data_IF_261063228800
#
_entry.id   IF_261063228800
#
_cell.length_a   1.000
_cell.length_b   1.000
_cell.length_c   1.000
_cell.angle_alpha   90.00
_cell.angle_beta   90.00
_cell.angle_gamma   90.00
#
_symmetry.space_group_name_H-M   'P 1'
#
loop_
_entity.id
_entity.type
_entity.pdbx_description
1 polymer ?
#
# COMPACT_ATOMS: atom_id res chain seq x y z
N UNK A 1 -9.70 -10.59 -13.55
CA UNK A 1 -9.24 -10.60 -11.72
C UNK A 1 -7.86 -11.30 -11.48
N UNK A 2 -7.35 -12.80 -11.84
CA UNK A 2 -6.71 -13.38 -11.17
C UNK A 2 -5.61 -12.81 -11.84
N UNK A 3 -5.57 -12.43 -12.86
CA UNK A 3 -4.59 -12.13 -14.05
C UNK A 3 -3.73 -10.14 -13.54
N UNK A 4 -4.83 -9.56 -13.16
CA UNK A 4 -4.28 -8.31 -12.72
C UNK A 4 -3.57 -8.15 -11.35
N UNK A 5 -3.90 -9.40 -10.33
CA UNK A 5 -2.96 -9.69 -9.05
C UNK A 5 -1.94 -10.13 -9.18
N UNK A 6 -1.93 -11.60 -9.88
CA UNK A 6 -0.54 -11.64 -10.52
C UNK A 6 0.64 -10.97 -11.41
N UNK A 7 0.67 -9.58 -11.93
CA UNK A 7 0.98 -8.82 -12.84
C UNK A 7 1.36 -7.56 -11.57
N UNK A 8 0.62 -7.37 -10.62
CA UNK A 8 0.63 -6.47 -9.84
C UNK A 8 2.21 -7.45 -8.72
N UNK A 9 1.70 -8.92 -8.35
CA UNK A 9 2.76 -9.01 -7.56
C UNK A 9 4.04 -9.14 -8.16
N UNK A 10 4.49 -10.20 -9.72
CA UNK A 10 5.13 -10.28 -10.75
C UNK A 10 5.62 -8.68 -11.24
N UNK A 11 5.43 -7.66 -11.11
CA UNK A 11 6.11 -6.02 -11.10
C UNK A 11 6.89 -5.90 -9.92
N UNK A 12 5.72 -5.82 -8.47
CA UNK A 12 6.71 -5.81 -7.54
C UNK A 12 8.04 -6.51 -7.24
N UNK A 13 7.71 -7.75 -7.30
CA UNK A 13 9.06 -8.46 -7.30
C UNK A 13 9.91 -8.54 -8.20
N UNK A 14 10.01 -7.80 -9.30
CA UNK A 14 10.86 -7.64 -10.53
C UNK A 14 11.57 -6.43 -10.27
N UNK A 15 10.74 -5.16 -9.34
CA UNK A 15 11.50 -4.07 -8.74
C UNK A 15 12.39 -4.04 -7.62
N UNK A 16 11.86 -5.47 -6.62
CA UNK A 16 12.64 -5.68 -5.79
C UNK A 16 13.87 -6.49 -5.85
N UNK A 17 13.72 -6.92 -6.87
CA UNK A 17 15.11 -7.79 -7.48
C UNK A 17 15.92 -7.08 -7.98
N UNK A 18 15.50 -5.40 -8.93
CA UNK A 18 16.49 -4.90 -9.45
C UNK A 18 17.60 -4.12 -8.52
N UNK A 19 18.43 -4.38 -8.65
CA UNK A 19 20.29 -4.03 -8.30
C UNK A 19 20.63 -2.82 -8.35
N UNK A 20 20.02 -1.44 -7.45
CA UNK A 20 20.57 -0.34 -7.93
C UNK A 20 21.53 -0.71 -6.84
N UNK A 21 22.58 -0.61 -7.06
CA UNK A 21 24.04 -0.25 -6.23
C UNK A 21 24.40 1.20 -5.74
N UNK A 22 23.23 0.61 -4.08
CA UNK A 22 23.05 1.26 -3.06
C UNK A 22 24.56 1.39 -2.06
N UNK A 23 24.94 2.25 -2.02
CA UNK A 23 26.09 2.18 -0.88
C UNK A 23 26.02 1.32 0.61
N UNK A 24 26.62 0.53 0.53
CA UNK A 24 26.19 -0.35 1.72
C UNK A 24 26.12 0.22 2.59
N UNK A 25 25.01 0.42 4.01
CA UNK A 25 24.99 1.19 5.01
C UNK A 25 25.27 0.30 5.77
N UNK A 26 26.13 1.10 7.27
CA UNK A 26 26.42 0.40 8.45
C UNK A 26 25.78 -0.10 9.26
N UNK A 27 25.78 -0.91 10.16
CA UNK A 27 24.86 -1.13 11.10
C UNK A 27 25.49 -0.14 12.16
N UNK A 28 24.27 0.48 12.39
CA UNK A 28 23.82 1.73 13.08
C UNK A 28 23.43 3.57 12.49
N UNK A 29 23.26 3.25 10.82
CA UNK A 29 22.91 4.07 9.61
C UNK A 29 21.29 4.04 9.78
N UNK A 30 21.08 5.40 9.57
CA UNK A 30 19.26 5.90 9.77
C UNK A 30 18.55 4.84 9.21
N UNK A 31 17.55 4.03 9.41
CA UNK A 31 16.84 3.09 8.53
C UNK A 31 16.15 3.57 6.92
N UNK A 32 15.86 4.96 7.49
CA UNK A 32 15.42 5.57 6.26
C UNK A 32 16.04 6.72 6.33
N UNK A 33 16.61 7.64 4.99
CA UNK A 33 17.31 8.69 5.31
C UNK A 33 17.26 9.48 3.98
N UNK A 34 17.41 10.84 3.82
CA UNK A 34 17.75 11.35 2.46
C UNK A 34 18.63 10.62 1.66
N UNK A 35 17.54 10.50 0.50
CA UNK A 35 18.36 9.60 -0.88
C UNK A 35 17.87 8.19 -1.08
N UNK A 36 17.28 7.73 0.43
CA UNK A 36 16.62 6.34 -0.14
C UNK A 36 15.53 6.04 -0.45
N UNK A 37 15.33 5.07 -1.14
CA UNK A 37 14.04 4.91 -2.15
C UNK A 37 13.74 3.07 -1.13
N UNK A 38 12.76 3.27 -1.04
CA UNK A 38 11.55 2.21 -0.72
C UNK A 38 10.66 1.53 -1.12
N UNK A 39 10.16 0.52 -1.29
CA UNK A 39 9.27 -0.32 -1.80
C UNK A 39 8.96 -1.30 -1.06
N UNK A 40 7.19 -1.05 -0.76
CA UNK A 40 6.26 -1.50 0.14
C UNK A 40 4.94 -2.46 -0.84
N UNK A 41 5.01 -3.52 -0.33
CA UNK A 41 4.20 -4.51 -0.64
C UNK A 41 3.54 -4.88 0.32
N UNK A 42 1.96 -4.93 0.85
CA UNK A 42 1.37 -4.86 1.87
C UNK A 42 -0.03 -5.03 1.02
N UNK A 43 -0.58 -6.12 2.42
CA UNK A 43 -1.80 -6.85 2.37
C UNK A 43 -2.46 -6.34 3.54
N UNK A 44 -3.89 -6.42 3.75
CA UNK A 44 -4.88 -5.93 4.95
C UNK A 44 -6.51 -6.15 4.76
N UNK A 45 -6.90 -5.15 6.07
CA UNK A 45 -8.33 -5.78 6.14
C UNK A 45 -9.28 -4.80 6.33
N UNK A 46 -10.02 -4.44 6.00
CA UNK A 46 -10.93 -2.83 6.56
C UNK A 46 -12.67 -2.91 5.92
N UNK A 47 -12.46 -2.67 4.72
CA UNK A 47 -13.92 -2.56 4.05
C UNK A 47 -13.72 -3.78 3.00
N UNK A 48 -13.14 -4.39 2.89
CA UNK A 48 -12.62 -5.93 1.93
C UNK A 48 -11.69 -6.16 2.66
N UNK A 49 -10.72 -7.39 1.43
CA UNK A 49 -9.67 -7.45 1.42
C UNK A 49 -8.61 -6.45 0.54
N UNK A 50 -7.84 -6.05 1.33
CA UNK A 50 -6.76 -4.88 0.88
C UNK A 50 -5.31 -5.48 0.30
N UNK A 51 -5.04 -5.16 -0.92
CA UNK A 51 -3.50 -4.85 -1.29
C UNK A 51 -2.77 -3.79 -1.78
N UNK A 52 -1.49 -3.75 -1.55
CA UNK A 52 -0.76 -2.30 -2.12
C UNK A 52 0.41 -2.17 -2.37
N UNK A 53 0.82 -1.66 -2.81
CA UNK A 53 1.81 -1.38 -3.75
C UNK A 53 2.71 0.32 -3.31
N UNK A 54 3.25 0.40 -2.25
CA UNK A 54 3.57 1.66 -2.56
C UNK A 54 5.54 2.29 -2.58
N UNK A 55 5.52 3.29 -3.38
CA UNK A 55 6.93 3.92 -3.21
C UNK A 55 7.35 5.05 -2.70
N UNK A 56 8.17 5.17 -2.04
CA UNK A 56 8.35 6.31 -1.28
C UNK A 56 10.18 6.68 -1.10
N UNK A 57 10.13 7.94 -1.56
CA UNK A 57 11.71 8.08 -1.90
C UNK A 57 11.97 9.63 -0.48
N UNK A 58 13.06 9.24 -0.27
CA UNK A 58 13.17 10.19 1.82
C UNK A 58 14.04 11.94 0.75
N UNK A 59 13.31 12.92 1.03
CA UNK A 59 13.56 13.82 0.72
C UNK A 59 14.40 14.69 1.61
N UNK A 60 14.27 14.44 2.68
CA UNK A 60 15.05 15.25 3.68
C UNK A 60 15.12 14.47 4.99
N UNK A 61 16.07 14.89 5.49
CA UNK A 61 16.44 14.06 6.86
C UNK A 61 16.49 15.48 8.34
N UNK A 62 16.27 15.18 9.16
CA UNK A 62 16.46 16.43 10.02
C UNK A 62 16.94 15.50 11.93
N UNK A 63 16.86 16.10 12.79
CA UNK A 63 17.06 15.64 14.31
C UNK A 63 18.04 14.79 14.38
N UNK A 64 19.22 15.34 13.76
CA UNK A 64 20.94 14.44 13.97
C UNK A 64 20.21 13.13 12.97
N UNK A 65 19.48 13.10 12.18
CA UNK A 65 19.08 11.55 11.16
C UNK A 65 18.05 10.76 11.57
N UNK A 66 17.51 11.27 12.64
CA UNK A 66 16.34 10.06 13.42
C UNK A 66 15.20 10.36 12.83
N UNK A 67 14.72 11.63 12.05
CA UNK A 67 13.47 12.23 11.68
C UNK A 67 13.24 12.47 9.88
N UNK A 68 12.84 12.18 9.26
CA UNK A 68 12.75 11.97 7.72
C UNK A 68 11.58 12.32 6.88
N UNK A 69 11.67 13.09 5.86
CA UNK A 69 10.40 13.13 5.50
C UNK A 69 10.71 12.10 3.87
N UNK A 70 9.54 11.28 3.74
CA UNK A 70 9.42 10.67 2.60
C UNK A 70 8.09 11.46 1.87
N UNK A 71 7.89 11.06 0.00
CA UNK A 71 7.41 11.16 -0.59
C UNK A 71 7.35 10.53 -1.79
N UNK A 72 6.27 9.94 -2.26
CA UNK A 72 5.91 8.95 -3.13
C UNK A 72 4.69 8.69 -3.98
N UNK A 73 3.81 7.44 -4.26
CA UNK A 73 3.25 7.07 -4.68
C UNK A 73 2.66 5.86 -4.33
N UNK A 74 1.08 5.17 -4.45
CA UNK A 74 0.41 3.86 -4.45
C UNK A 74 -0.40 3.76 -5.05
N UNK A 75 -0.44 2.22 -5.22
CA UNK A 75 -1.16 1.54 -6.19
C UNK A 75 -1.95 0.44 -5.25
N UNK A 76 -3.17 0.14 -5.10
CA UNK A 76 -3.75 -0.58 -4.24
C UNK A 76 -5.36 -0.65 -4.53
N UNK A 77 -5.68 -2.29 -4.58
CA UNK A 77 -7.12 -2.42 -3.99
C UNK A 77 -7.31 -3.22 -2.93
N UNK A 78 -9.06 -3.30 -3.33
CA UNK A 78 -9.37 -3.40 -1.96
C UNK A 78 -10.99 -4.24 -2.60
N UNK A 79 -11.06 -5.81 -2.32
CA UNK A 79 -12.19 -6.36 -2.96
C UNK A 79 -13.22 -6.86 -1.72
N UNK A 80 -14.59 -7.40 -2.09
CA UNK A 80 -15.57 -7.45 -1.10
C UNK A 80 -16.31 -8.62 -2.34
N UNK A 81 -16.30 -9.63 -1.50
CA UNK A 81 -17.46 -10.49 -1.65
C UNK A 81 -18.45 -10.96 -0.96
N UNK A 82 -20.05 -10.51 -1.12
CA UNK A 82 -21.18 -11.24 -0.30
C UNK A 82 -22.09 -12.16 -1.33
N UNK A 83 -22.30 -13.22 -0.21
CA UNK A 83 -23.81 -14.26 -1.02
C UNK A 83 -24.55 -14.08 0.10
N UNK A 84 -26.21 -13.44 -0.60
CA UNK A 84 -27.46 -13.28 0.06
C UNK A 84 -28.27 -14.35 -0.51
N UNK A 85 -27.34 -15.14 -0.34
CA UNK A 85 -28.56 -16.37 -0.50
C UNK A 85 -29.70 -16.43 -1.94
N UNK A 86 -30.17 -17.35 -1.86
CA UNK A 86 -31.37 -17.29 -3.15
C UNK A 86 -30.36 -17.03 -4.69
N UNK A 87 -29.47 -17.44 -4.63
CA UNK A 87 -28.30 -16.94 -6.25
C UNK A 87 -28.28 -15.91 -6.45
N UNK A 88 -28.43 -14.45 -5.55
CA UNK A 88 -28.11 -13.16 -5.51
C UNK A 88 -26.42 -13.28 -4.86
N UNK A 89 -25.63 -12.93 -5.24
CA UNK A 89 -23.92 -12.64 -5.15
C UNK A 89 -23.43 -11.62 -5.46
N UNK A 90 -23.03 -10.43 -4.59
CA UNK A 90 -22.31 -9.42 -4.78
C UNK A 90 -20.95 -9.71 -4.69
N UNK A 91 -20.26 -8.69 -5.67
CA UNK A 91 -18.97 -8.36 -5.83
C UNK A 91 -18.30 -7.33 -6.19
N UNK A 92 -17.91 -6.29 -5.02
CA UNK A 92 -17.32 -5.19 -5.41
C UNK A 92 -15.49 -5.05 -5.44
N UNK A 93 -15.46 -4.14 -6.12
CA UNK A 93 -13.48 -4.28 -6.45
C UNK A 93 -13.61 -2.45 -6.43
N UNK A 94 -12.78 -2.20 -5.44
CA UNK A 94 -12.10 -0.89 -5.71
C UNK A 94 -10.61 -0.59 -6.18
N UNK A 95 -9.84 0.00 -7.31
CA UNK A 95 -8.57 -0.23 -7.44
C UNK A 95 -8.15 1.49 -7.27
N UNK A 96 -7.30 1.89 -7.06
CA UNK A 96 -7.03 3.17 -6.68
C UNK A 96 -5.18 3.55 -7.19
N UNK A 97 -4.99 4.75 -7.20
CA UNK A 97 -3.90 5.54 -6.92
C UNK A 97 -3.80 6.56 -5.91
N UNK A 98 -2.77 6.75 -5.63
CA UNK A 98 -2.32 8.10 -4.60
C UNK A 98 -1.09 8.55 -4.66
N UNK A 99 -1.00 9.61 -4.19
CA UNK A 99 0.40 10.24 -4.01
C UNK A 99 0.09 10.47 -2.56
N UNK A 100 1.58 10.08 -2.24
CA UNK A 100 1.62 9.91 -0.44
C UNK A 100 2.82 10.76 0.25
N UNK A 101 2.76 11.69 0.94
CA UNK A 101 3.81 12.33 2.07
C UNK A 101 4.03 11.49 3.61
N UNK A 102 5.02 10.94 3.67
CA UNK A 102 5.42 10.90 5.36
C UNK A 102 6.38 11.11 6.41
N UNK A 103 6.03 11.73 7.39
CA UNK A 103 7.12 11.41 8.29
C UNK A 103 7.79 10.54 8.97
N UNK A 104 8.89 10.16 9.38
CA UNK A 104 9.47 8.75 9.62
C UNK A 104 10.40 9.66 11.09
N UNK A 105 10.27 8.50 12.11
CA UNK A 105 10.85 8.73 13.61
C UNK A 105 11.43 7.41 13.54
N UNK A 106 12.73 7.18 13.52
CA UNK A 106 13.81 6.35 13.81
C UNK A 106 13.84 6.09 15.20
N UNK A 107 12.71 5.06 15.78
CA UNK A 107 13.50 4.88 17.67
C UNK A 107 14.85 4.34 17.90
N UNK A 108 14.72 3.19 16.99
CA UNK A 108 16.41 2.11 17.29
C UNK A 108 16.87 2.23 15.91
N UNK A 109 17.79 1.99 15.47
CA UNK A 109 18.94 1.16 14.08
C UNK A 109 17.78 -0.05 13.41
N UNK A 110 16.89 -0.34 13.76
CA UNK A 110 16.25 -1.27 13.43
C UNK A 110 14.63 -0.49 13.19
N UNK A 111 14.52 0.10 13.80
CA UNK A 111 12.46 0.38 14.17
C UNK A 111 12.60 2.23 13.73
N UNK A 112 11.55 1.89 12.22
CA UNK A 112 10.75 3.15 12.23
C UNK A 112 9.60 3.35 11.81
N UNK A 113 8.87 4.42 13.03
CA UNK A 113 7.70 4.43 12.91
C UNK A 113 7.28 5.81 12.18
N UNK A 114 5.83 5.87 11.49
CA UNK A 114 5.62 7.07 10.61
C UNK A 114 4.56 7.15 10.50
N UNK A 115 4.01 8.44 10.38
CA UNK A 115 2.78 9.09 9.65
C UNK A 115 2.67 9.39 8.01
N UNK A 116 1.75 8.56 7.82
CA UNK A 116 1.48 9.12 6.07
C UNK A 116 0.06 9.52 5.76
N UNK A 117 0.39 10.73 4.93
CA UNK A 117 -0.72 10.81 4.37
C UNK A 117 -1.13 11.50 3.30
N UNK A 118 -1.88 11.24 2.85
CA UNK A 118 -2.03 11.28 0.97
C UNK A 118 -3.46 11.48 0.36
N UNK A 119 -3.52 11.30 -1.04
CA UNK A 119 -4.63 11.49 -1.77
C UNK A 119 -4.50 11.12 -2.81
N UNK A 120 -5.41 10.36 -3.35
CA UNK A 120 -5.62 10.18 -4.54
C UNK A 120 -7.33 10.22 -5.67
N UNK A 121 -7.33 8.86 -6.09
CA UNK A 121 -8.34 8.47 -6.59
C UNK A 121 -8.23 7.16 -7.53
N UNK A 122 -9.81 6.47 -7.85
CA UNK A 122 -9.71 5.74 -8.62
C UNK A 122 -11.06 4.95 -9.35
N UNK A 123 -11.31 3.74 -8.92
CA UNK A 123 -12.60 3.47 -10.05
C UNK A 123 -12.99 2.23 -9.05
N UNK A 124 -14.21 2.77 -8.72
CA UNK A 124 -15.61 1.40 -8.30
C UNK A 124 -15.99 0.69 -8.98
N UNK A 125 -15.96 -0.56 -8.67
CA UNK A 125 -16.38 -1.77 -9.62
C UNK A 125 -17.30 -2.38 -8.75
N UNK A 126 -19.15 -2.50 -9.11
CA UNK A 126 -19.72 -3.46 -8.33
C UNK A 126 -20.35 -4.37 -9.50
N UNK A 127 -20.44 -5.66 -8.95
CA UNK A 127 -20.82 -6.62 -10.05
C UNK A 127 -21.66 -7.67 -8.90
N UNK A 128 -23.22 -7.45 -9.84
CA UNK A 128 -24.41 -8.19 -9.23
C UNK A 128 -24.36 -9.65 -10.20
N UNK A 129 -24.58 -10.60 -9.24
CA UNK A 129 -25.04 -11.97 -9.94
C UNK A 129 -26.31 -11.82 -9.13
N UNK A 130 -27.98 -11.96 -10.28
CA UNK A 130 -28.53 -12.38 -9.64
C UNK A 130 -29.40 -13.65 -10.66
N UNK A 131 -29.60 -14.89 -10.72
CA UNK A 131 -30.36 -15.78 -11.49
C UNK A 131 -31.44 -15.64 -11.75
N UNK A 132 -32.48 -14.16 -11.26
CA UNK A 132 -33.76 -13.80 -11.89
C UNK A 132 -33.67 -12.82 -12.81
N UNK A 133 -32.49 -11.65 -12.54
CA UNK A 133 -33.30 -10.27 -13.02
C UNK A 133 -31.50 -10.17 -13.73
N UNK A 134 -30.54 -10.59 -14.16
CA UNK A 134 -29.50 -10.91 -14.80
C UNK A 134 -28.15 -9.36 -14.43
N UNK A 135 -27.84 -9.05 -15.97
CA UNK A 135 -26.29 -8.18 -15.68
C UNK A 135 -26.73 -6.57 -15.81
N UNK A 136 -28.55 -6.58 -15.62
CA UNK A 136 -28.93 -5.14 -15.77
C UNK A 136 -28.75 -3.74 -15.06
N UNK A 137 -28.16 -4.34 -13.64
CA UNK A 137 -27.46 -3.25 -12.07
C UNK A 137 -26.01 -2.84 -12.46
N UNK A 138 -25.40 -3.85 -13.05
CA UNK A 138 -23.93 -3.54 -13.35
C UNK A 138 -23.34 -2.15 -14.11
N UNK A 139 -24.23 -1.83 -14.77
CA UNK A 139 -23.90 -0.36 -15.46
C UNK A 139 -23.85 0.97 -15.09
N UNK A 140 -24.83 1.06 -14.19
CA UNK A 140 -25.57 2.53 -13.53
C UNK A 140 -24.00 2.50 -11.74
N UNK A 141 -23.64 0.92 -10.98
CA UNK A 141 -23.23 1.18 -10.37
C UNK A 141 -21.34 1.52 -9.65
N UNK A 142 -21.12 1.52 -11.14
CA UNK A 142 -19.30 1.70 -11.23
C UNK A 142 -19.50 3.27 -11.12
N UNK A 143 -18.37 3.69 -10.81
CA UNK A 143 -17.72 5.45 -10.88
C UNK A 143 -16.59 5.39 -10.27
N UNK A 144 -16.30 6.53 -10.51
CA UNK A 144 -14.88 6.95 -9.80
C UNK A 144 -15.63 7.72 -8.40
N UNK A 145 -14.09 7.81 -8.09
CA UNK A 145 -13.67 8.16 -6.46
C UNK A 145 -12.41 8.95 -5.76
N UNK A 146 -12.45 9.93 -5.28
CA UNK A 146 -11.99 10.38 -4.17
C UNK A 146 -11.26 9.57 -3.30
N UNK A 147 -10.20 10.09 -3.02
CA UNK A 147 -9.53 8.93 -2.06
C UNK A 147 -8.31 9.60 -1.06
N UNK A 148 -8.48 9.90 0.16
CA UNK A 148 -7.75 9.89 0.83
C UNK A 148 -7.05 9.06 1.79
N UNK A 149 -5.41 9.05 2.02
CA UNK A 149 -4.72 8.13 2.87
C UNK A 149 -4.51 8.68 4.05
N UNK A 150 -4.71 8.15 5.55
CA UNK A 150 -4.42 8.84 6.45
C UNK A 150 -4.01 7.44 7.62
N UNK A 151 -2.63 7.18 7.56
CA UNK A 151 -2.48 6.44 8.03
C UNK A 151 -1.50 6.50 9.13
N UNK A 152 -0.72 5.53 10.17
CA UNK A 152 0.19 5.29 11.39
C UNK A 152 0.73 4.06 11.02
N UNK A 153 2.09 3.97 10.75
CA UNK A 153 2.83 2.82 10.48
C UNK A 153 3.94 2.24 11.75
N UNK A 154 4.61 1.22 11.46
CA UNK A 154 6.00 1.05 12.09
C UNK A 154 6.63 -0.19 10.98
N UNK A 155 7.77 -0.20 11.05
CA UNK A 155 8.83 -0.43 9.87
C UNK A 155 10.02 -1.09 10.69
N UNK A 156 10.09 -2.64 11.07
CA UNK A 156 11.36 -3.25 11.63
C UNK A 156 11.94 -4.02 10.19
N UNK A 157 13.02 -3.57 10.27
CA UNK A 157 14.38 -3.84 9.04
C UNK A 157 15.26 -5.30 9.85
N UNK A 158 14.72 -6.13 9.44
CA UNK A 158 16.02 -7.56 10.20
C UNK A 158 16.60 -7.11 8.96
N UNK A 159 16.93 -6.79 8.10
CA UNK A 159 18.08 -6.50 7.33
C UNK A 159 18.35 -5.02 6.74
N UNK A 160 19.55 -5.10 6.28
CA UNK A 160 19.75 -3.56 6.09
C UNK A 160 18.91 -2.88 5.01
N UNK A 161 18.46 -3.95 3.81
CA UNK A 161 17.58 -3.79 2.81
C UNK A 161 16.05 -4.36 3.12
N UNK A 162 15.63 -5.19 3.94
CA UNK A 162 14.36 -5.78 4.49
C UNK A 162 13.61 -5.13 5.55
N UNK A 163 12.36 -5.48 5.74
CA UNK A 163 11.63 -4.88 6.62
C UNK A 163 10.23 -5.37 6.39
N UNK A 164 9.85 -5.99 7.76
CA UNK A 164 8.33 -6.07 7.77
C UNK A 164 7.86 -4.93 8.49
N UNK A 165 6.20 -4.54 7.79
CA UNK A 165 5.55 -2.90 8.37
C UNK A 165 4.37 -3.72 8.52
N UNK A 166 3.70 -2.66 9.89
CA UNK A 166 2.27 -2.64 9.43
C UNK A 166 2.10 -1.59 9.98
N UNK A 167 1.03 -1.11 9.43
CA UNK A 167 -0.19 -0.04 9.07
C UNK A 167 -1.49 0.06 10.02
N UNK A 168 -2.02 0.98 10.67
CA UNK A 168 -3.03 1.12 11.11
C UNK A 168 -3.63 2.53 10.55
N UNK A 169 -4.87 2.52 10.03
CA UNK A 169 -6.00 3.91 9.43
C UNK A 169 -6.26 3.68 8.18
N UNK A 170 -6.71 4.45 7.52
CA UNK A 170 -7.22 4.59 5.85
C UNK A 170 -5.72 4.48 4.65
N UNK A 171 -6.02 3.20 4.34
CA UNK A 171 -5.18 3.36 3.26
C UNK A 171 -5.90 2.15 2.21
N UNK A 172 -5.71 2.59 1.37
CA UNK A 172 -6.73 1.89 -0.24
C UNK A 172 -7.60 1.31 0.29
N UNK A 173 -9.06 1.55 0.87
CA UNK A 173 -9.79 0.94 1.55
C UNK A 173 -9.90 -0.20 2.55
N UNK A 174 -8.61 0.21 3.37
CA UNK A 174 -8.65 -1.15 4.21
C UNK A 174 -7.84 -0.14 5.80
N UNK A 175 -7.90 -0.91 7.03
CA UNK A 175 -8.20 -0.09 8.16
C UNK A 175 -6.59 -0.85 9.10
N UNK A 176 -6.39 -1.93 8.69
CA UNK A 176 -5.27 -2.43 9.27
C UNK A 176 -4.09 -3.52 8.18
N UNK A 177 -3.16 -3.03 7.64
CA UNK A 177 -2.36 -3.59 6.47
C UNK A 177 -0.81 -4.19 7.31
N UNK A 178 -0.57 -5.12 7.07
CA UNK A 178 1.00 -5.63 6.80
C UNK A 178 1.66 -5.93 5.92
N UNK A 179 2.55 -5.94 5.57
CA UNK A 179 3.52 -6.53 4.81
C UNK A 179 5.18 -6.22 4.84
N UNK A 180 6.30 -6.33 3.78
CA UNK A 180 6.97 -6.42 3.36
C UNK A 180 7.69 -5.18 2.60
N UNK A 181 9.03 -4.59 3.00
CA UNK A 181 9.77 -3.25 2.43
C UNK A 181 10.84 -3.61 2.08
N UNK A 182 11.00 -3.29 1.10
CA UNK A 182 12.33 -3.39 0.74
C UNK A 182 13.02 -1.91 0.13
N UNK A 183 14.08 -1.62 0.35
CA UNK A 183 15.11 -0.36 0.56
C UNK A 183 16.04 -0.61 -0.44
N UNK A 184 16.52 0.38 -1.78
CA UNK A 184 17.41 0.05 -2.79
C UNK A 184 17.94 1.49 -2.81
#
# INVERSE_FOLDING_TARGET
>A
MKRIFSTLVILAAALMFSNTASAQKSVGDPVFYKGDNILSLTIGYGWGFGQRLAYEHAVATFLNDKASIGVGGAIGNNFRSRNYGYGVSYFEDRIGISVVGSFHYQFTAKLDAYVQLGFGGGYWMYKWKDDLYGDYYNAYANHAFFDVTSSLGVRYYFSPKWAVNAELGWTAGSFIMAGITHRF
#
